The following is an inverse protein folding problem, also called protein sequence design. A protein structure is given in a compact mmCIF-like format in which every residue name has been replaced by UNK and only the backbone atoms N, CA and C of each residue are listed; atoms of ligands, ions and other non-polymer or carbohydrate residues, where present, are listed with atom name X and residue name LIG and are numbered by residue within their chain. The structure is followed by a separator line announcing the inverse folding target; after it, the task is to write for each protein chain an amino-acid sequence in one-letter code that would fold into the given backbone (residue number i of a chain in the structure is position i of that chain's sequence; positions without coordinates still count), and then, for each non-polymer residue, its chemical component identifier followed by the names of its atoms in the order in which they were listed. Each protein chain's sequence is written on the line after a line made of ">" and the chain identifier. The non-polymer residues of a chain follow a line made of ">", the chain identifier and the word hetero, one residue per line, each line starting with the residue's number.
data_IF_282688136440
#
_entry.id   IF_282688136440
#
_cell.length_a   1.000
_cell.length_b   1.000
_cell.length_c   1.000
_cell.angle_alpha   90.00
_cell.angle_beta   90.00
_cell.angle_gamma   90.00
#
_symmetry.space_group_name_H-M   'P 1'
#
loop_
_entity.id
_entity.type
_entity.pdbx_description
1 polymer ?
#
# COMPACT_ATOMS: atom_id res chain seq x y z
N UNK A 1 -13.64 -0.98 32.83
CA UNK A 1 -14.32 -0.09 31.61
C UNK A 1 -14.79 -1.38 30.98
N UNK A 2 -15.63 -0.98 29.85
CA UNK A 2 -15.78 -1.37 28.53
C UNK A 2 -16.11 -0.57 27.52
N UNK A 3 -15.34 -0.63 26.02
CA UNK A 3 -15.94 0.06 25.03
C UNK A 3 -16.43 -0.81 23.45
N UNK A 4 -17.64 -0.19 23.26
CA UNK A 4 -18.51 -0.54 22.27
C UNK A 4 -17.67 -0.01 21.09
N UNK A 5 -17.46 -0.67 19.99
CA UNK A 5 -17.08 -0.48 18.56
C UNK A 5 -18.13 -0.56 18.07
N UNK A 6 -17.72 0.18 16.70
CA UNK A 6 -18.14 0.50 15.13
C UNK A 6 -17.59 -0.63 14.46
N UNK A 7 -17.81 -1.06 13.47
CA UNK A 7 -17.06 -2.55 11.98
C UNK A 7 -15.67 -1.42 11.88
N UNK A 8 -14.62 -2.59 12.24
CA UNK A 8 -13.30 -2.45 12.31
C UNK A 8 -13.15 -2.92 10.29
N UNK A 9 -12.11 -2.28 10.14
CA UNK A 9 -11.72 -1.92 8.84
C UNK A 9 -10.77 -2.41 8.65
N UNK A 10 -10.62 -3.97 7.34
CA UNK A 10 -9.89 -4.71 7.07
C UNK A 10 -9.80 -6.00 7.98
N UNK A 11 -10.40 -6.36 8.99
CA UNK A 11 -10.21 -7.03 10.20
C UNK A 11 -11.69 -7.34 10.72
N UNK A 12 -12.17 -8.95 10.93
CA UNK A 12 -13.18 -9.73 11.24
C UNK A 12 -14.37 -9.36 10.28
N UNK A 13 -15.77 -9.49 10.33
CA UNK A 13 -17.00 -9.88 10.08
C UNK A 13 -16.75 -9.27 8.62
N UNK A 14 -16.13 -7.36 8.86
CA UNK A 14 -16.35 -6.40 8.07
C UNK A 14 -15.01 -6.52 7.01
N UNK A 15 -14.38 -7.13 6.45
CA UNK A 15 -13.08 -7.50 5.82
C UNK A 15 -13.53 -7.76 4.47
N UNK A 16 -14.78 -8.05 4.46
CA UNK A 16 -15.41 -8.62 2.91
C UNK A 16 -16.65 -7.98 2.86
N UNK A 17 -17.49 -6.93 3.66
CA UNK A 17 -18.53 -7.13 3.92
C UNK A 17 -18.42 -4.71 3.34
N UNK A 18 -17.93 -4.76 1.81
CA UNK A 18 -18.54 -3.45 1.07
C UNK A 18 -19.68 -2.22 1.56
N UNK A 19 -20.88 -3.57 1.91
CA UNK A 19 -22.03 -3.06 2.33
C UNK A 19 -22.11 -2.53 3.63
N UNK A 20 -21.33 -2.57 4.49
CA UNK A 20 -21.73 -2.45 5.86
C UNK A 20 -20.38 -1.10 5.95
N UNK A 21 -19.62 -0.65 5.03
CA UNK A 21 -19.20 0.06 5.37
C UNK A 21 -20.12 1.62 4.49
N UNK A 22 -20.93 1.40 3.14
CA UNK A 22 -22.08 1.79 2.30
C UNK A 22 -23.07 2.21 3.58
N UNK A 23 -24.09 1.26 4.23
CA UNK A 23 -24.48 1.81 5.62
C UNK A 23 -24.18 2.65 6.44
N UNK A 24 -22.86 2.06 7.51
CA UNK A 24 -22.30 3.03 8.00
C UNK A 24 -22.11 4.22 7.59
N UNK A 25 -21.89 4.49 6.22
CA UNK A 25 -21.89 5.92 5.69
C UNK A 25 -22.99 6.77 5.71
N UNK A 26 -24.33 5.89 4.93
CA UNK A 26 -25.69 6.47 5.24
C UNK A 26 -25.79 6.72 6.55
N UNK A 27 -25.49 6.33 7.56
CA UNK A 27 -25.85 6.55 8.87
C UNK A 27 -25.01 7.72 9.45
N UNK A 28 -24.07 8.24 8.33
CA UNK A 28 -23.27 9.19 8.96
C UNK A 28 -22.33 9.02 10.35
N UNK A 29 -21.71 8.27 9.50
CA UNK A 29 -20.46 7.06 10.26
C UNK A 29 -19.81 6.27 9.54
N UNK A 30 -18.78 5.99 10.03
CA UNK A 30 -17.89 4.77 9.19
C UNK A 30 -17.33 3.66 9.92
N UNK A 31 -16.90 3.02 9.06
CA UNK A 31 -15.17 2.32 9.47
C UNK A 31 -14.23 2.88 10.29
N UNK A 32 -13.89 2.03 11.60
CA UNK A 32 -12.71 2.59 12.21
C UNK A 32 -11.56 1.89 11.97
N UNK A 33 -10.38 2.17 11.66
CA UNK A 33 -9.15 2.22 11.51
C UNK A 33 -8.86 1.64 12.37
N UNK A 34 -7.40 0.29 12.54
CA UNK A 34 -6.21 0.23 13.86
C UNK A 34 -5.60 1.36 14.34
N UNK A 35 -5.07 2.10 13.84
CA UNK A 35 -4.37 3.39 14.32
C UNK A 35 -5.82 4.05 15.46
N UNK A 36 -6.88 4.61 14.78
CA UNK A 36 -8.23 5.38 15.18
C UNK A 36 -8.52 4.77 16.35
N UNK A 37 -9.00 3.48 16.56
CA UNK A 37 -9.22 2.40 17.79
C UNK A 37 -8.19 2.82 19.09
N UNK A 38 -6.88 2.32 18.59
CA UNK A 38 -5.57 2.69 19.47
C UNK A 38 -5.82 4.26 20.12
N UNK A 39 -5.85 5.47 19.46
CA UNK A 39 -6.00 6.64 19.69
C UNK A 39 -7.20 7.00 20.53
N UNK A 40 -8.19 5.93 20.13
CA UNK A 40 -9.64 6.12 21.02
C UNK A 40 -9.49 5.47 22.60
N UNK A 41 -8.57 4.48 22.71
CA UNK A 41 -8.50 3.71 23.52
C UNK A 41 -7.74 4.82 24.66
N UNK A 42 -6.23 4.96 23.94
CA UNK A 42 -5.15 6.29 24.90
C UNK A 42 -6.09 6.70 25.21
N UNK A 43 -6.81 7.59 24.53
CA UNK A 43 -7.73 9.07 25.43
C UNK A 43 -8.99 8.80 26.09
N UNK A 44 -9.57 7.74 26.14
CA UNK A 44 -11.15 7.20 26.94
C UNK A 44 -10.01 6.84 28.54
N UNK A 45 -8.84 6.10 28.32
CA UNK A 45 -7.80 5.70 29.32
C UNK A 45 -7.30 6.39 30.53
N UNK A 46 -7.28 7.75 30.07
CA UNK A 46 -7.24 9.03 30.60
C UNK A 46 -8.75 9.54 31.49
N UNK A 47 -9.55 8.72 31.51
CA UNK A 47 -10.90 9.13 32.05
C UNK A 47 -11.59 8.28 32.97
N UNK A 48 -11.99 8.25 33.92
CA UNK A 48 -12.57 7.27 35.21
C UNK A 48 -13.95 6.99 34.34
N UNK A 49 -14.83 6.68 33.23
CA UNK A 49 -15.78 6.21 32.92
C UNK A 49 -15.97 4.54 33.09
N UNK A 50 -17.41 4.06 33.25
CA UNK A 50 -17.43 2.47 33.32
C UNK A 50 -17.82 2.11 31.99
N UNK A 51 -18.47 3.00 31.12
CA UNK A 51 -18.25 2.79 29.89
C UNK A 51 -18.12 4.18 28.77
N UNK A 52 -17.59 3.61 27.72
CA UNK A 52 -17.51 4.47 26.18
C UNK A 52 -17.86 4.08 25.01
N UNK A 53 -18.69 4.51 23.89
CA UNK A 53 -19.10 4.46 22.81
C UNK A 53 -17.99 5.32 21.71
N UNK A 54 -17.70 4.39 20.65
CA UNK A 54 -16.93 5.10 20.06
C UNK A 54 -17.22 5.35 18.47
N UNK A 55 -17.60 6.49 18.06
CA UNK A 55 -18.72 6.46 16.75
C UNK A 55 -17.73 7.32 15.95
N UNK A 56 -16.84 6.66 15.02
CA UNK A 56 -15.73 7.77 14.27
C UNK A 56 -16.98 8.52 13.08
N UNK A 57 -17.07 9.66 13.07
CA UNK A 57 -17.79 10.91 12.19
C UNK A 57 -17.01 11.00 10.74
N UNK A 58 -17.84 11.08 9.82
CA UNK A 58 -17.22 11.58 8.74
C UNK A 58 -16.83 13.24 8.77
N UNK A 59 -15.42 13.65 8.54
CA UNK A 59 -15.36 14.74 8.57
C UNK A 59 -15.93 15.43 7.64
N UNK A 60 -16.42 16.99 8.00
CA UNK A 60 -17.02 17.95 7.35
C UNK A 60 -15.60 17.74 6.12
N UNK A 61 -16.03 17.58 4.71
CA UNK A 61 -15.16 17.93 4.03
C UNK A 61 -14.03 18.95 4.02
N UNK A 62 -13.25 19.05 4.15
CA UNK A 62 -11.70 19.78 4.14
C UNK A 62 -11.29 20.40 5.83
N UNK A 63 -11.78 19.41 7.17
CA UNK A 63 -11.27 18.82 8.20
C UNK A 63 -10.32 17.49 8.17
N UNK A 64 -9.52 17.51 7.53
CA UNK A 64 -9.11 15.78 7.54
C UNK A 64 -7.40 15.89 8.31
N UNK A 65 -7.75 15.79 9.66
CA UNK A 65 -6.90 14.76 10.51
C UNK A 65 -7.03 13.19 10.22
N UNK A 66 -6.74 12.68 9.48
CA UNK A 66 -6.75 11.44 9.58
C UNK A 66 -6.31 10.97 7.70
N UNK A 67 -5.59 10.65 7.30
CA UNK A 67 -4.34 9.02 7.31
C UNK A 67 -5.38 8.36 6.37
N UNK A 68 -4.64 8.32 5.20
CA UNK A 68 -4.52 6.99 3.97
C UNK A 68 -5.71 7.90 3.31
N UNK A 69 -6.51 8.76 2.51
CA UNK A 69 -6.36 9.11 1.57
C UNK A 69 -6.91 10.67 1.00
N UNK A 70 -6.24 11.66 1.45
CA UNK A 70 -5.71 12.96 1.05
C UNK A 70 -4.88 11.71 -0.51
N UNK A 71 -5.62 12.81 -1.53
CA UNK A 71 -5.14 12.32 -2.62
C UNK A 71 -3.52 12.58 -2.90
N UNK A 72 -2.72 11.37 -3.14
CA UNK A 72 -1.61 11.48 -2.63
C UNK A 72 -0.62 12.50 -4.10
N UNK A 73 -1.15 13.92 -4.00
CA UNK A 73 -0.54 15.26 -4.37
C UNK A 73 1.10 15.08 -5.12
N UNK A 74 1.59 14.47 -6.53
CA UNK A 74 3.17 14.68 -6.20
C UNK A 74 3.49 15.86 -6.03
N UNK A 75 4.49 15.98 -4.81
CA UNK A 75 4.78 17.15 -5.17
C UNK A 75 5.44 18.34 -6.06
N UNK A 76 5.37 17.45 -7.01
CA UNK A 76 6.35 17.75 -8.57
C UNK A 76 5.04 17.03 -9.53
N UNK A 77 5.05 17.60 -10.80
CA UNK A 77 4.51 17.08 -12.18
C UNK A 77 5.37 16.13 -12.78
N UNK A 78 5.58 14.71 -12.40
CA UNK A 78 6.51 13.58 -13.22
C UNK A 78 6.41 13.64 -14.31
N UNK A 79 5.24 13.66 -15.53
CA UNK A 79 5.08 13.88 -16.08
C UNK A 79 5.54 14.39 -17.04
N UNK A 80 5.99 15.55 -16.87
CA UNK A 80 6.53 16.85 -18.14
C UNK A 80 7.86 16.47 -17.74
N UNK A 81 8.67 16.06 -17.17
CA UNK A 81 10.07 15.81 -17.29
C UNK A 81 11.01 14.60 -18.16
N UNK A 82 11.79 14.95 -18.36
CA UNK A 82 12.65 13.48 -18.94
C UNK A 82 13.16 12.41 -18.05
N UNK A 83 13.14 11.31 -18.04
CA UNK A 83 13.11 10.36 -17.46
C UNK A 83 15.06 10.08 -16.97
N UNK A 84 15.70 11.02 -17.40
CA UNK A 84 17.05 11.46 -16.84
C UNK A 84 16.86 12.00 -15.57
N UNK A 85 16.12 13.01 -15.80
CA UNK A 85 15.83 14.33 -14.86
C UNK A 85 14.94 13.73 -13.86
N UNK A 86 13.99 13.08 -14.29
CA UNK A 86 13.09 12.37 -13.00
C UNK A 86 13.75 11.33 -12.53
N UNK A 87 14.47 10.80 -12.66
CA UNK A 87 15.52 10.04 -11.70
C UNK A 87 16.40 10.50 -10.93
N UNK A 88 16.78 11.96 -11.69
CA UNK A 88 18.04 12.89 -10.88
C UNK A 88 17.44 13.39 -9.30
N UNK A 89 16.14 13.81 -9.87
CA UNK A 89 15.35 14.69 -8.59
C UNK A 89 14.38 13.32 -7.75
N UNK A 90 14.41 12.59 -8.55
CA UNK A 90 13.85 11.44 -7.33
C UNK A 90 15.07 10.58 -6.25
N UNK A 91 16.42 10.87 -6.77
CA UNK A 91 17.37 10.65 -6.12
C UNK A 91 17.58 11.37 -5.00
N UNK A 92 17.68 12.87 -5.50
CA UNK A 92 17.84 14.02 -4.37
C UNK A 92 16.38 14.35 -3.43
N UNK A 93 15.68 14.14 -3.75
CA UNK A 93 14.52 13.79 -3.02
C UNK A 93 14.58 13.35 -1.82
N UNK A 94 14.69 11.69 -2.74
CA UNK A 94 14.68 10.68 -1.33
C UNK A 94 16.11 10.68 -0.51
N UNK A 95 17.36 11.22 -1.05
CA UNK A 95 18.37 11.34 -0.45
C UNK A 95 18.13 12.57 1.05
N UNK A 96 17.53 13.72 0.77
CA UNK A 96 17.16 14.69 1.84
C UNK A 96 15.71 13.83 2.68
N UNK A 97 15.00 13.23 2.51
CA UNK A 97 13.79 12.62 3.06
C UNK A 97 14.89 11.55 4.18
N UNK A 98 15.95 10.95 3.58
CA UNK A 98 16.49 9.80 4.35
C UNK A 98 17.63 10.27 5.37
N UNK A 99 18.37 11.59 4.79
CA UNK A 99 19.40 12.28 5.67
C UNK A 99 18.38 12.92 6.53
N UNK A 100 17.31 13.55 6.36
CA UNK A 100 16.37 14.23 7.44
C UNK A 100 15.81 13.03 8.51
N UNK A 101 15.65 11.88 8.41
CA UNK A 101 15.35 10.60 9.31
C UNK A 101 16.09 10.04 10.15
N UNK A 102 17.38 10.16 9.46
CA UNK A 102 18.70 9.88 10.12
C UNK A 102 19.43 10.66 11.20
N UNK A 103 19.40 11.86 10.55
CA UNK A 103 19.78 13.35 11.34
C UNK A 103 21.23 13.33 11.09
N UNK A 104 21.68 12.94 9.85
CA UNK A 104 23.40 13.08 8.86
C UNK A 104 23.09 14.06 8.02
N UNK A 105 23.97 15.22 7.88
CA UNK A 105 24.16 15.65 6.50
C UNK A 105 23.63 15.32 5.07
N UNK A 106 23.23 16.11 4.73
CA UNK A 106 22.26 15.52 2.95
C UNK A 106 23.89 15.17 2.36
N UNK A 107 24.95 15.49 2.47
CA UNK A 107 26.27 15.39 1.34
C UNK A 107 26.90 14.14 2.46
N UNK A 108 27.02 13.74 3.73
CA UNK A 108 27.48 12.93 3.92
C UNK A 108 26.91 11.21 3.89
N UNK A 109 25.75 11.21 3.46
CA UNK A 109 24.78 9.81 2.99
C UNK A 109 25.11 9.86 1.14
N UNK A 110 25.76 8.33 1.72
CA UNK A 110 26.25 7.75 0.26
C UNK A 110 24.95 7.35 -0.17
N UNK A 111 24.77 7.08 -1.46
CA UNK A 111 23.15 6.62 -2.05
C UNK A 111 23.66 5.26 -2.74
N UNK A 112 24.49 5.07 -2.63
CA UNK A 112 24.78 3.53 -2.70
C UNK A 112 24.88 2.70 -1.86
N UNK A 113 25.09 3.25 -0.90
CA UNK A 113 25.02 2.10 0.74
C UNK A 113 24.44 2.11 0.82
N UNK A 114 23.76 0.68 1.25
CA UNK A 114 22.80 0.19 2.39
C UNK A 114 21.98 0.69 3.08
N UNK A 115 20.76 1.23 3.36
CA UNK A 115 20.23 1.33 4.15
C UNK A 115 20.15 0.88 5.86
N UNK A 116 20.49 -0.71 5.49
CA UNK A 116 20.66 -1.19 6.91
C UNK A 116 21.72 -0.90 7.55
N UNK A 117 22.92 -0.33 7.07
CA UNK A 117 24.72 -0.11 7.03
C UNK A 117 24.84 1.79 7.56
N UNK A 118 23.40 2.35 7.24
CA UNK A 118 23.57 3.56 7.74
C UNK A 118 22.43 3.87 9.36
N UNK A 119 22.11 2.20 9.89
CA UNK A 119 21.31 2.19 10.83
C UNK A 119 20.25 2.14 10.53
N UNK A 120 19.22 2.69 9.29
CA UNK A 120 17.83 2.60 9.30
C UNK A 120 17.28 1.17 10.07
N UNK A 121 16.35 1.61 10.71
CA UNK A 121 15.03 0.83 11.52
C UNK A 121 13.91 1.03 10.98
N UNK A 122 12.48 0.11 11.20
CA UNK A 122 11.74 -0.24 11.10
C UNK A 122 10.76 1.03 11.23
N UNK A 123 10.66 2.14 12.69
CA UNK A 123 10.23 3.10 12.47
C UNK A 123 10.74 4.27 11.41
N UNK A 124 11.75 4.30 11.32
CA UNK A 124 12.61 5.07 10.71
C UNK A 124 11.50 4.93 9.31
N UNK A 125 11.60 3.19 8.55
CA UNK A 125 11.06 2.69 7.35
C UNK A 125 9.56 3.73 7.39
N UNK A 126 8.98 3.62 8.48
CA UNK A 126 7.29 3.48 7.93
C UNK A 126 7.47 5.15 7.66
N UNK A 127 8.68 6.27 8.54
CA UNK A 127 8.81 7.55 8.19
C UNK A 127 8.72 7.97 7.08
N UNK A 128 9.69 7.54 6.45
CA UNK A 128 10.66 7.44 4.86
C UNK A 128 9.47 7.07 4.13
N UNK A 129 8.83 5.88 4.77
CA UNK A 129 7.73 5.61 3.66
C UNK A 129 6.87 6.66 3.15
N UNK A 130 6.27 7.28 4.17
CA UNK A 130 4.95 8.29 4.51
C UNK A 130 5.54 9.00 3.69
N UNK A 131 7.18 10.41 3.83
CA UNK A 131 7.16 10.97 3.12
C UNK A 131 7.73 10.94 1.87
N UNK A 132 8.36 9.54 1.35
CA UNK A 132 8.38 9.30 0.03
C UNK A 132 7.02 9.18 -0.87
N UNK A 133 6.17 8.12 -0.08
CA UNK A 133 4.49 8.64 -0.46
C UNK A 133 4.12 10.06 -0.99
N UNK A 134 4.21 11.11 0.05
CA UNK A 134 3.59 12.33 -0.71
C UNK A 134 4.46 12.82 -1.32
N UNK A 135 5.64 12.76 -1.20
CA UNK A 135 6.82 13.43 -2.52
C UNK A 135 6.84 12.85 -3.92
N UNK A 136 6.24 11.82 -4.27
CA UNK A 136 6.03 10.97 -5.11
C UNK A 136 4.65 11.08 -5.82
N UNK A 137 3.68 10.60 -4.95
CA UNK A 137 2.25 10.99 -4.97
C UNK A 137 2.38 9.39 -5.52
N UNK A 138 2.60 8.79 -4.84
CA UNK A 138 2.13 7.10 -5.26
C UNK A 138 2.04 6.53 -4.14
N UNK A 139 1.47 5.32 -3.64
CA UNK A 139 1.32 4.52 -2.32
C UNK A 139 2.57 3.61 -2.47
N UNK A 140 3.28 3.58 -1.83
CA UNK A 140 4.75 2.64 -1.43
C UNK A 140 3.94 1.37 -0.46
N UNK A 141 4.31 0.06 -0.90
CA UNK A 141 4.98 -1.12 -0.31
C UNK A 141 5.64 -0.91 1.02
N UNK A 142 4.81 -1.37 2.49
CA UNK A 142 5.82 -1.38 3.17
C UNK A 142 7.60 -2.47 3.17
N UNK A 143 7.80 -3.35 2.47
CA UNK A 143 8.91 -4.00 2.05
C UNK A 143 9.87 -3.35 0.81
N UNK A 144 9.08 -1.79 -0.19
CA UNK A 144 10.11 -1.28 -0.85
C UNK A 144 11.57 -1.09 -0.57
N UNK A 145 11.94 -0.97 0.73
CA UNK A 145 13.21 -0.30 1.62
C UNK A 145 13.79 -1.35 1.68
N UNK A 146 13.30 -2.23 1.94
CA UNK A 146 14.01 -3.60 1.76
C UNK A 146 14.23 -4.35 0.38
N UNK A 147 13.44 -4.32 -0.24
CA UNK A 147 13.57 -4.54 -1.73
C UNK A 147 14.58 -3.21 -2.65
N UNK A 148 14.55 -2.54 -2.32
CA UNK A 148 15.66 -1.26 -2.66
C UNK A 148 16.77 -0.92 -1.84
N UNK A 149 17.20 -1.63 -1.18
CA UNK A 149 18.39 -1.12 0.11
C UNK A 149 18.85 -0.15 -0.04
N UNK A 150 18.86 1.14 -1.29
CA UNK A 150 19.84 1.93 -1.29
C UNK A 150 19.10 2.95 -2.28
N UNK A 151 19.35 4.24 -1.86
CA UNK A 151 18.70 5.80 -2.63
C UNK A 151 18.21 5.22 -4.01
N UNK A 152 19.78 5.06 -4.16
CA UNK A 152 19.84 5.21 -5.86
C UNK A 152 19.09 3.73 -6.41
N UNK A 153 18.44 2.82 -5.57
CA UNK A 153 18.04 1.48 -6.08
C UNK A 153 16.54 1.76 -6.27
N UNK A 154 16.09 2.80 -5.33
CA UNK A 154 14.76 3.22 -4.84
C UNK A 154 14.28 4.15 -5.79
N UNK A 155 15.42 5.48 -6.45
CA UNK A 155 14.94 6.24 -7.03
C UNK A 155 15.06 5.68 -8.14
N UNK A 156 15.59 4.38 -9.13
CA UNK A 156 15.77 3.78 -10.09
C UNK A 156 14.24 3.11 -10.25
N UNK A 157 13.56 2.70 -8.90
CA UNK A 157 12.27 2.07 -9.56
C UNK A 157 11.19 3.41 -9.00
N UNK A 158 11.08 4.00 -8.47
CA UNK A 158 10.36 4.70 -8.65
C UNK A 158 10.19 5.71 -10.09
N UNK A 159 11.14 5.83 -10.12
CA UNK A 159 11.62 6.62 -11.82
C UNK A 159 11.03 5.61 -12.44
N UNK A 160 10.73 4.55 -12.82
CA UNK A 160 9.90 3.69 -13.95
C UNK A 160 8.27 4.03 -13.33
N UNK A 161 7.77 3.92 -11.95
CA UNK A 161 6.83 4.12 -11.81
C UNK A 161 5.73 5.51 -12.21
N UNK A 162 6.67 6.15 -11.90
CA UNK A 162 5.72 7.88 -11.99
C UNK A 162 6.16 8.22 -13.85
N UNK A 163 7.17 8.05 -14.36
CA UNK A 163 7.67 7.99 -15.86
C UNK A 163 6.47 7.35 -16.58
N UNK A 164 5.93 8.30 -17.32
CA UNK A 164 4.64 8.12 -18.20
C UNK A 164 4.61 6.77 -18.60
N UNK A 165 4.19 5.88 -18.50
CA UNK A 165 4.21 4.41 -18.99
C UNK A 165 3.81 4.15 -20.31
N UNK A 166 4.48 3.89 -21.46
CA UNK A 166 3.91 2.97 -22.44
C UNK A 166 3.05 2.20 -21.72
N UNK A 167 1.72 1.73 -21.93
CA UNK A 167 1.23 0.97 -21.49
C UNK A 167 1.27 -0.45 -22.34
N UNK A 168 2.48 -1.43 -21.63
CA UNK A 168 2.93 -2.62 -21.59
C UNK A 168 2.88 -3.59 -20.49
N UNK A 169 2.20 -3.18 -19.40
CA UNK A 169 2.22 -4.37 -17.93
C UNK A 169 0.78 -5.16 -18.06
N UNK A 170 0.09 -4.24 -18.69
CA UNK A 170 -1.58 -4.81 -18.44
C UNK A 170 -1.61 -5.87 -19.49
N UNK A 171 -0.96 -5.98 -20.47
CA UNK A 171 -0.64 -7.31 -21.74
C UNK A 171 -0.20 -8.59 -21.37
N UNK A 172 0.72 -8.63 -19.73
CA UNK A 172 1.08 -9.50 -19.60
C UNK A 172 0.38 -10.30 -19.32
N UNK A 173 -0.54 -9.54 -18.13
CA UNK A 173 -1.70 -10.47 -16.90
C UNK A 173 -2.58 -11.27 -17.76
N UNK A 174 -3.18 -10.45 -19.01
CA UNK A 174 -3.36 -10.84 -20.02
C UNK A 174 -3.37 -12.28 -20.88
N UNK A 175 -2.58 -12.44 -21.36
CA UNK A 175 -1.69 -13.09 -21.94
C UNK A 175 -1.21 -14.63 -20.84
N UNK A 176 -1.28 -14.59 -19.60
CA UNK A 176 -1.00 -15.31 -18.87
C UNK A 176 -2.25 -16.34 -18.14
N UNK A 177 -3.81 -15.75 -18.17
CA UNK A 177 -4.70 -15.79 -18.06
C UNK A 177 -5.10 -17.01 -19.45
N UNK A 178 -4.84 -16.27 -20.37
CA UNK A 178 -5.42 -17.12 -21.59
C UNK A 178 -4.30 -18.21 -21.87
N UNK A 179 -3.28 -18.34 -21.32
CA UNK A 179 -2.41 -19.35 -21.27
C UNK A 179 -2.77 -20.88 -20.47
N UNK A 180 -3.25 -20.06 -19.34
CA UNK A 180 -3.77 -21.41 -18.54
C UNK A 180 -5.28 -21.82 -18.42
N UNK A 181 -5.75 -20.31 -19.61
CA UNK A 181 -6.89 -21.01 -20.02
C UNK A 181 -7.25 -22.42 -21.06
N UNK A 182 -6.04 -22.30 -22.03
CA UNK A 182 -5.73 -23.28 -23.19
C UNK A 182 -5.36 -24.64 -22.27
N UNK A 183 -4.87 -24.46 -21.33
CA UNK A 183 -3.89 -25.41 -20.46
C UNK A 183 -5.51 -26.47 -19.65
N UNK A 184 -6.13 -25.86 -19.53
CA UNK A 184 -7.06 -26.22 -18.46
C UNK A 184 -8.30 -26.92 -19.89
N UNK A 185 -8.46 -26.40 -20.50
CA UNK A 185 -9.40 -26.63 -21.85
C UNK A 185 -8.69 -28.49 -22.40
N UNK A 186 -7.19 -28.73 -22.61
CA UNK A 186 -6.83 -29.30 -22.91
C UNK A 186 -6.48 -30.62 -22.46
N UNK A 187 -6.64 -30.43 -20.75
CA UNK A 187 -7.09 -31.50 -19.55
C UNK A 187 -8.68 -32.22 -19.64
N UNK A 188 -9.41 -30.77 -19.91
CA UNK A 188 -10.62 -31.95 -20.10
C UNK A 188 -11.21 -32.81 -21.08
N UNK A 189 -10.62 -32.44 -22.19
CA UNK A 189 -10.69 -32.94 -23.57
C UNK A 189 -10.13 -34.24 -23.17
N UNK A 190 -8.75 -34.76 -22.75
CA UNK A 190 -8.42 -35.68 -22.72
C UNK A 190 -8.93 -36.80 -22.07
N UNK A 191 -9.83 -35.75 -20.70
CA UNK A 191 -10.35 -36.93 -19.45
C UNK A 191 -11.44 -37.69 -20.08
N UNK A 192 -12.49 -36.74 -21.16
CA UNK A 192 -13.52 -37.23 -21.91
C UNK A 192 -13.77 -38.35 -22.66
N UNK A 193 -12.27 -38.47 -23.70
CA UNK A 193 -11.52 -39.21 -24.89
C UNK A 193 -11.36 -40.45 -24.06
N UNK A 194 -11.16 -41.02 -22.91
CA UNK A 194 -10.84 -42.18 -22.44
C UNK A 194 -12.03 -43.04 -22.44
N UNK A 195 -12.72 -44.33 -23.00
CA UNK A 195 -13.98 -44.70 -23.27
C UNK A 195 -13.09 -45.88 -22.14
N UNK A 196 -14.16 -46.68 -21.31
CA UNK A 196 -14.04 -47.72 -20.30
C UNK A 196 -13.83 -48.95 -20.89
N UNK A 197 -12.63 -49.22 -21.06
CA UNK A 197 -12.05 -50.65 -21.32
C UNK A 197 -12.84 -51.37 -19.95
N UNK A 198 -14.16 -51.97 -20.27
CA UNK A 198 -14.37 -53.08 -19.45
C UNK A 198 -14.16 -54.29 -20.52
N UNK A 199 -13.18 -54.64 -20.52
CA UNK A 199 -13.13 -56.60 -20.94
C UNK A 199 -13.85 -57.26 -21.37
N UNK A 200 -13.30 -58.06 -22.37
CA UNK A 200 -14.00 -59.16 -22.90
C UNK A 200 -12.85 -60.24 -22.25
N UNK A 201 -13.89 -61.35 -21.90
CA UNK A 201 -14.01 -62.71 -22.25
C UNK A 201 -14.60 -63.20 -21.15
N UNK A 202 -15.62 -64.20 -21.58
CA UNK A 202 -15.55 -66.05 -21.47
C UNK A 202 -15.15 -65.86 -20.30
#
# INVERSE_FOLDING_TARGET
>A
MSLDWVAWRGLGLAADAQLVSEELARMGSRDITPSEAFTAWEFVDGYDVAQAVVVPMPAPAGADGSGANAYLLPARNWSVMAATEVRSELEQGLRRIIAAELRVPEKELDTDRPFAELGLNSLMAMAIRREAEQFVGIELSATMLFNHPTVKSLASYLAKRVAPHDVSQDNQISALSSSAGSVLDSLFDRIESEPPEAERSV
#
